data_IF_416395218285
#
_entry.id   IF_416395218285
#
_cell.length_a   1.000
_cell.length_b   1.000
_cell.length_c   1.000
_cell.angle_alpha   90.00
_cell.angle_beta   90.00
_cell.angle_gamma   90.00
#
_symmetry.space_group_name_H-M   'P 1'
#
loop_
_entity.id
_entity.type
_entity.pdbx_description
1 polymer ?
#
# COMPACT_ATOMS: atom_id res chain seq x y z
N UNK A 1 -1.40 10.84 27.52
CA UNK A 1 -1.57 11.50 26.09
C UNK A 1 -1.22 9.90 24.86
N UNK A 2 -2.26 9.20 24.42
CA UNK A 2 -2.07 8.27 23.55
C UNK A 2 -0.46 8.59 22.60
N UNK A 3 0.49 7.68 23.16
CA UNK A 3 2.27 7.89 21.97
C UNK A 3 1.76 7.70 20.58
N UNK A 4 1.83 7.99 19.68
CA UNK A 4 1.75 7.48 18.48
C UNK A 4 3.24 6.81 17.94
N UNK A 5 3.25 5.57 17.94
CA UNK A 5 4.65 4.73 17.42
C UNK A 5 4.93 5.03 16.22
N UNK A 6 5.85 6.14 16.11
CA UNK A 6 5.89 6.78 14.59
C UNK A 6 7.17 6.37 14.08
N UNK A 7 8.05 5.67 14.75
CA UNK A 7 8.82 4.18 13.98
C UNK A 7 8.31 3.83 13.32
N UNK A 8 7.79 2.51 13.68
CA UNK A 8 6.71 1.84 12.93
C UNK A 8 5.68 2.34 11.67
N UNK A 9 5.24 3.47 12.21
CA UNK A 9 4.48 4.24 11.32
C UNK A 9 4.89 4.32 9.98
N UNK A 10 5.89 4.92 10.29
CA UNK A 10 7.21 5.71 9.29
C UNK A 10 7.70 4.37 8.62
N UNK A 11 8.29 3.20 9.05
CA UNK A 11 8.21 1.87 8.48
C UNK A 11 7.71 1.30 7.80
N UNK A 12 6.45 1.70 8.03
CA UNK A 12 5.27 0.87 7.01
C UNK A 12 4.82 1.51 6.07
N UNK A 13 4.74 2.87 6.24
CA UNK A 13 4.92 3.99 5.26
C UNK A 13 5.62 3.78 4.11
N UNK A 14 6.79 3.84 4.08
CA UNK A 14 7.93 3.21 3.25
C UNK A 14 7.32 2.16 2.48
N UNK A 15 7.23 1.26 3.62
CA UNK A 15 6.49 -0.49 3.07
C UNK A 15 5.76 -0.35 2.13
N UNK A 16 4.67 0.46 2.31
CA UNK A 16 3.76 0.63 1.41
C UNK A 16 4.35 1.04 -0.04
N UNK A 17 5.16 1.90 0.38
CA UNK A 17 5.15 2.89 -1.29
C UNK A 17 5.78 1.81 -1.77
N UNK A 18 7.06 1.19 -1.82
CA UNK A 18 7.93 -0.28 -2.21
C UNK A 18 7.08 -0.61 -2.79
N UNK A 19 5.92 -1.63 -1.94
CA UNK A 19 5.56 -2.29 -2.48
C UNK A 19 4.13 -2.26 -3.58
N UNK A 20 3.50 -0.63 -3.65
CA UNK A 20 2.69 -0.27 -4.61
C UNK A 20 3.69 -0.04 -5.64
N UNK A 21 4.88 0.20 -5.62
CA UNK A 21 6.11 0.87 -6.93
C UNK A 21 6.23 -0.94 -7.56
N UNK A 22 6.53 -1.70 -6.52
CA UNK A 22 7.04 -3.43 -6.61
C UNK A 22 5.66 -4.05 -7.96
N UNK A 23 4.35 -3.64 -7.42
CA UNK A 23 3.34 -4.17 -7.56
C UNK A 23 3.14 -3.54 -9.22
N UNK A 24 3.07 -2.28 -8.68
CA UNK A 24 2.76 -1.38 -10.32
C UNK A 24 3.89 -1.94 -11.48
N UNK A 25 5.33 -2.75 -10.92
CA UNK A 25 6.38 -2.72 -12.25
C UNK A 25 5.67 -4.25 -12.14
N UNK A 26 5.39 -5.21 -11.42
CA UNK A 26 5.46 -6.43 -11.51
C UNK A 26 4.63 -6.51 -13.18
N UNK A 27 3.27 -6.01 -12.71
CA UNK A 27 2.44 -5.94 -13.71
C UNK A 27 2.21 -5.23 -14.92
N UNK A 28 3.65 -4.27 -15.18
CA UNK A 28 3.37 -3.40 -15.91
C UNK A 28 3.45 -3.58 -17.37
N UNK A 29 3.62 -5.35 -17.96
CA UNK A 29 3.47 -5.57 -19.12
C UNK A 29 1.85 -6.06 -19.14
N UNK A 30 0.92 -6.46 -18.14
CA UNK A 30 -0.01 -6.92 -18.16
C UNK A 30 -0.89 -5.77 -17.67
N UNK A 31 -2.35 -5.35 -18.99
CA UNK A 31 -2.58 -4.14 -19.17
C UNK A 31 -3.80 -4.21 -18.22
N UNK A 32 -3.85 -5.27 -16.88
CA UNK A 32 -5.24 -5.50 -16.29
C UNK A 32 -4.94 -4.48 -15.06
N UNK A 33 -5.95 -3.45 -14.92
CA UNK A 33 -6.28 -2.77 -13.73
C UNK A 33 -6.34 -3.59 -12.75
N UNK A 34 -7.41 -4.67 -13.03
CA UNK A 34 -7.95 -5.57 -11.62
C UNK A 34 -6.90 -6.44 -11.08
N UNK A 35 -6.32 -7.20 -11.86
CA UNK A 35 -5.19 -7.83 -11.13
C UNK A 35 -4.38 -7.65 -10.36
N UNK A 36 -4.08 -5.79 -10.48
CA UNK A 36 -3.32 -5.41 -9.99
C UNK A 36 -4.08 -4.80 -8.07
N UNK A 37 -4.86 -4.69 -8.43
CA UNK A 37 -5.56 -4.26 -7.48
C UNK A 37 -6.02 -5.76 -6.46
N UNK A 38 -6.19 -6.82 -7.14
CA UNK A 38 -6.36 -7.73 -6.25
C UNK A 38 -5.06 -8.43 -5.72
N UNK A 39 -3.74 -7.94 -6.41
CA UNK A 39 -2.53 -8.45 -5.80
C UNK A 39 -2.17 -7.05 -4.31
N UNK A 40 -2.68 -6.02 -4.60
CA UNK A 40 -2.30 -5.08 -3.74
C UNK A 40 -3.38 -5.70 -2.27
N UNK A 41 -4.68 -5.50 -2.54
CA UNK A 41 -5.36 -6.64 -1.46
C UNK A 41 -4.85 -7.99 -0.63
N UNK A 42 -4.30 -8.53 -1.32
CA UNK A 42 -3.79 -9.79 -0.88
C UNK A 42 -2.49 -9.26 -0.27
N UNK A 43 -1.81 -8.53 -0.71
CA UNK A 43 -0.78 -7.92 0.54
C UNK A 43 -1.33 -7.10 1.23
N UNK A 44 -2.96 -6.65 1.49
CA UNK A 44 -3.39 -5.66 2.66
C UNK A 44 -3.65 -6.68 3.76
N UNK A 45 -3.36 -7.98 3.73
CA UNK A 45 -4.19 -9.02 4.57
C UNK A 45 -2.51 -9.48 5.65
N UNK A 46 -1.63 -9.60 5.35
CA UNK A 46 -0.52 -9.37 6.22
C UNK A 46 0.25 -7.95 6.70
N UNK A 47 -0.24 -7.10 5.91
CA UNK A 47 0.21 -6.23 6.32
C UNK A 47 -0.78 -5.20 7.46
N UNK A 48 -1.88 -5.83 7.29
CA UNK A 48 -2.85 -5.19 8.53
C UNK A 48 -2.66 -6.04 9.95
N UNK A 49 -2.03 -7.35 9.51
CA UNK A 49 -1.47 -8.43 10.89
C UNK A 49 -0.30 -7.69 11.41
N UNK A 50 1.35 -6.95 10.35
CA UNK A 50 1.53 -6.68 10.71
C UNK A 50 1.33 -4.85 12.06
N UNK A 51 0.73 -4.43 11.13
CA UNK A 51 0.56 -3.14 11.91
C UNK A 51 -0.29 -3.10 13.29
N UNK A 52 -0.72 -4.46 13.14
CA UNK A 52 -2.36 -4.59 15.14
C UNK A 52 -0.77 -4.54 15.54
N UNK A 53 0.19 -5.93 15.17
CA UNK A 53 1.54 -6.21 16.02
C UNK A 53 2.06 -4.94 17.07
N UNK A 54 2.19 -4.14 16.26
CA UNK A 54 3.20 -2.43 16.31
C UNK A 54 2.14 -1.61 17.06
N UNK A 55 0.35 -2.28 17.49
CA UNK A 55 -0.08 -1.33 17.84
C UNK A 55 -0.87 -0.18 17.52
N UNK A 56 -0.84 0.12 15.66
CA UNK A 56 -0.61 1.14 15.06
C UNK A 56 -1.99 1.22 15.48
N UNK A 57 -2.96 2.34 15.29
CA UNK A 57 -4.59 3.39 15.44
C UNK A 57 -4.97 2.38 14.27
N UNK A 58 -5.88 2.17 13.94
CA UNK A 58 -6.94 1.43 12.66
C UNK A 58 -6.83 3.23 11.82
N UNK A 59 -7.51 4.22 12.22
CA UNK A 59 -7.46 5.42 11.35
C UNK A 59 -6.21 5.57 10.51
N UNK A 60 -5.09 5.07 11.07
CA UNK A 60 -3.56 5.37 10.75
C UNK A 60 -2.96 4.23 9.72
N UNK A 61 -3.78 2.95 9.39
CA UNK A 61 -3.91 2.05 9.05
C UNK A 61 -4.56 2.27 7.41
N UNK A 62 -5.76 2.50 8.34
CA UNK A 62 -7.02 3.07 6.71
C UNK A 62 -6.02 4.09 6.18
N UNK A 63 -5.25 4.71 6.33
CA UNK A 63 -5.14 6.49 5.61
C UNK A 63 -3.63 5.49 5.25
N UNK A 64 -2.60 4.65 5.11
CA UNK A 64 -1.72 4.39 4.49
C UNK A 64 -2.40 3.08 2.97
N UNK A 65 -3.24 2.37 3.64
CA UNK A 65 -4.35 1.66 2.46
C UNK A 65 -4.88 2.52 1.29
N UNK A 66 -5.56 3.56 1.40
CA UNK A 66 -6.02 4.54 0.83
C UNK A 66 -4.58 5.40 -0.03
N UNK A 67 -3.85 5.55 0.74
CA UNK A 67 -2.35 5.98 0.16
C UNK A 67 -1.43 5.26 -0.91
N UNK A 68 -1.37 3.82 -0.72
CA UNK A 68 -0.96 3.16 -1.21
C UNK A 68 -1.71 2.97 -2.91
N UNK A 69 -2.88 2.62 -2.58
CA UNK A 69 -4.11 2.26 -3.54
C UNK A 69 -3.76 3.99 -4.51
N UNK A 70 -4.04 4.71 -3.97
CA UNK A 70 -3.91 5.95 -4.81
C UNK A 70 -2.38 5.74 -5.46
N UNK A 71 -1.43 5.67 -4.70
CA UNK A 71 -0.33 5.68 -5.39
C UNK A 71 0.12 4.75 -6.87
N UNK A 72 -0.60 3.68 -6.40
CA UNK A 72 -0.24 2.37 -7.57
C UNK A 72 -1.39 2.99 -8.90
N UNK A 73 -2.76 3.22 -8.40
CA UNK A 73 -3.56 3.94 -9.56
C UNK A 73 -2.89 5.27 -10.45
N UNK A 74 -2.23 6.08 -9.56
CA UNK A 74 -1.60 7.58 -10.36
C UNK A 74 -0.50 6.66 -11.13
N UNK A 75 0.48 5.89 -10.60
CA UNK A 75 1.49 5.25 -11.63
C UNK A 75 0.78 4.45 -12.64
N UNK A 76 -0.38 3.48 -12.34
CA UNK A 76 -0.49 2.69 -13.79
C UNK A 76 -1.32 3.89 -14.60
N UNK A 77 -1.88 5.12 -13.84
CA UNK A 77 -2.88 6.19 -15.17
C UNK A 77 -1.60 6.73 -16.29
N UNK A 78 -0.31 6.72 -15.85
CA UNK A 78 0.51 7.00 -16.29
C UNK A 78 1.76 5.78 -16.85
N UNK A 79 1.03 5.02 -16.82
CA UNK A 79 1.33 3.72 -17.62
C UNK A 79 0.48 3.50 -18.98
N UNK A 80 -0.54 3.96 -18.79
CA UNK A 80 -2.12 3.73 -19.61
C UNK A 80 -2.01 4.97 -20.52
N UNK A 81 -1.64 5.76 -20.59
CA UNK A 81 -2.27 7.20 -21.10
C UNK A 81 -0.87 7.23 -22.09
N UNK A 82 0.18 6.61 -22.51
CA UNK A 82 1.07 6.32 -23.29
C UNK A 82 0.47 5.63 -24.09
#
# INVERSE_FOLDING_TARGET
>A
MAEIPTGPLLAMFVLTIIVSYAIAYHYRQDYDPKKMIIAYLIYLAPFALVAFLFKLKLILIIGLYVFGAVVLVFRNSKYFNE
#
